data_IF_163155283231
#
_entry.id   IF_163155283231
#
_cell.length_a   1.000
_cell.length_b   1.000
_cell.length_c   1.000
_cell.angle_alpha   90.00
_cell.angle_beta   90.00
_cell.angle_gamma   90.00
#
_symmetry.space_group_name_H-M   'P 1'
#
loop_
_entity.id
_entity.type
_entity.pdbx_description
1 polymer ?
#
# COMPACT_ATOMS: atom_id res chain seq x y z
N UNK A 1 12.23 -4.64 10.17
CA UNK A 1 11.30 -4.20 9.01
C UNK A 1 9.74 -5.15 9.35
N UNK A 2 8.63 -3.74 9.41
CA UNK A 2 7.46 -4.60 9.25
C UNK A 2 7.34 -5.58 8.86
N UNK A 3 6.38 -6.73 9.38
CA UNK A 3 5.46 -7.87 8.37
C UNK A 3 4.54 -7.80 8.13
N UNK A 4 3.72 -8.92 7.67
CA UNK A 4 2.07 -8.62 8.16
C UNK A 4 1.46 -8.66 8.70
N UNK A 5 1.74 -9.40 10.10
CA UNK A 5 1.15 -9.53 11.19
C UNK A 5 1.33 -8.30 12.09
N UNK A 6 2.29 -7.05 11.46
CA UNK A 6 2.66 -5.83 12.28
C UNK A 6 1.49 -4.83 11.85
N UNK A 7 0.82 -5.11 10.43
CA UNK A 7 -0.23 -4.37 9.43
C UNK A 7 -1.02 -3.93 10.66
N UNK A 8 -1.83 -5.00 11.10
CA UNK A 8 -2.83 -5.03 12.44
C UNK A 8 -2.79 -3.80 13.16
N UNK A 9 -1.52 -3.71 13.86
CA UNK A 9 -0.96 -3.12 14.81
C UNK A 9 -1.06 -1.64 14.74
N UNK A 10 -0.24 -1.54 13.27
CA UNK A 10 0.06 -0.60 12.86
C UNK A 10 -0.96 0.55 12.38
N UNK A 11 -1.78 0.01 11.72
CA UNK A 11 -3.05 0.81 11.02
C UNK A 11 -4.03 1.12 12.16
N UNK A 12 -4.15 0.05 13.04
CA UNK A 12 -5.01 0.39 14.32
C UNK A 12 -4.57 1.72 15.29
N UNK A 13 -2.92 2.23 15.10
CA UNK A 13 -2.41 3.03 15.83
C UNK A 13 -2.31 4.16 15.49
N UNK A 14 -1.94 4.63 14.01
CA UNK A 14 -2.00 5.37 13.03
C UNK A 14 -3.14 5.90 12.60
N UNK A 15 -3.93 4.98 12.19
CA UNK A 15 -5.50 5.31 12.02
C UNK A 15 -4.89 6.26 10.27
N UNK A 16 -4.48 5.62 9.55
CA UNK A 16 -3.51 6.16 8.06
C UNK A 16 -5.44 6.30 7.09
N UNK A 17 -5.03 7.93 6.43
CA UNK A 17 -6.40 7.63 5.41
C UNK A 17 -5.82 6.96 4.32
N UNK A 18 -4.73 6.57 4.08
CA UNK A 18 -3.93 5.98 2.83
C UNK A 18 -2.65 5.13 3.36
N UNK A 19 -3.13 3.54 2.79
CA UNK A 19 -2.31 3.10 3.04
C UNK A 19 -0.95 2.47 1.47
N UNK A 20 0.14 2.18 1.32
CA UNK A 20 1.09 2.16 0.83
C UNK A 20 1.49 0.72 0.89
N UNK A 21 1.64 -0.18 -0.04
CA UNK A 21 2.09 -1.89 0.21
C UNK A 21 3.28 -1.82 -0.70
N UNK A 22 4.40 -1.77 -0.04
CA UNK A 22 6.08 -1.73 -0.94
C UNK A 22 6.24 -2.62 -2.04
N UNK A 23 6.78 -2.35 -3.28
CA UNK A 23 7.04 -3.43 -4.37
C UNK A 23 7.84 -4.52 -4.26
N UNK A 24 8.08 -5.17 -2.79
CA UNK A 24 9.17 -6.25 -2.22
C UNK A 24 7.77 -7.25 -1.84
N UNK A 25 6.30 -7.10 -1.26
CA UNK A 25 5.48 -7.91 -1.92
C UNK A 25 5.15 -8.02 -2.99
N UNK A 26 4.36 -9.95 -2.46
CA UNK A 26 3.57 -10.63 -4.32
C UNK A 26 2.42 -10.08 -4.07
N UNK A 27 1.63 -9.96 -5.04
CA UNK A 27 0.39 -9.56 -4.89
C UNK A 27 -0.55 -10.45 -4.24
N UNK A 28 -0.09 -11.40 -3.70
CA UNK A 28 -1.20 -12.24 -2.53
C UNK A 28 -0.85 -11.50 -1.22
N UNK A 29 0.70 -11.89 -0.91
CA UNK A 29 0.49 -10.41 -0.01
C UNK A 29 0.43 -9.69 0.41
N UNK A 30 0.68 -8.30 -0.65
CA UNK A 30 -0.55 -7.35 -0.63
C UNK A 30 -2.01 -7.11 -0.55
N UNK A 31 -2.95 -8.25 -1.41
CA UNK A 31 -4.25 -8.39 -1.31
C UNK A 31 -4.42 -8.84 0.16
N UNK A 32 -3.65 -9.30 1.20
CA UNK A 32 -3.65 -9.96 2.84
C UNK A 32 -3.55 -8.35 3.30
N UNK A 33 -2.33 -7.44 2.74
CA UNK A 33 -2.32 -6.23 3.41
C UNK A 33 -3.77 -5.44 3.76
N UNK A 34 -3.91 -5.40 2.58
CA UNK A 34 -5.23 -4.53 1.88
C UNK A 34 -6.49 -4.79 2.60
N UNK A 35 -6.73 -6.12 2.66
CA UNK A 35 -7.63 -6.68 3.46
C UNK A 35 -7.53 -6.76 4.65
N UNK A 36 -6.16 -6.49 5.82
CA UNK A 36 -6.51 -6.40 7.25
C UNK A 36 -6.25 -4.95 7.37
N UNK A 37 -5.68 -4.15 6.35
CA UNK A 37 -5.96 -2.39 6.90
C UNK A 37 -7.78 -2.33 6.67
N UNK A 38 -8.58 -2.66 5.62
CA UNK A 38 -9.89 -2.83 5.41
C UNK A 38 -10.68 -3.10 6.44
N UNK A 39 -10.61 -3.99 7.32
CA UNK A 39 -10.80 -4.37 8.35
C UNK A 39 -11.25 -3.88 9.12
N UNK A 40 -9.94 -2.67 9.61
CA UNK A 40 -9.93 -1.87 10.68
C UNK A 40 -10.19 -0.77 10.38
N UNK A 41 -10.49 -0.31 8.86
CA UNK A 41 -10.46 0.93 8.49
C UNK A 41 -11.34 1.03 7.21
N UNK A 42 -12.66 0.76 7.32
CA UNK A 42 -13.11 0.19 6.20
C UNK A 42 -13.16 1.45 4.76
N UNK A 43 -13.19 2.48 5.30
CA UNK A 43 -12.72 3.66 3.79
C UNK A 43 -11.26 3.79 3.95
N UNK A 44 -10.33 2.77 4.50
CA UNK A 44 -9.16 3.66 3.63
C UNK A 44 -8.58 3.22 2.48
N UNK A 45 -7.81 4.46 1.49
CA UNK A 45 -7.22 3.87 0.47
C UNK A 45 -6.35 3.20 0.64
N UNK A 46 -5.94 2.41 -0.40
CA UNK A 46 -5.00 1.78 -0.45
C UNK A 46 -4.49 1.38 -2.43
N UNK A 47 -2.94 1.21 -2.09
CA UNK A 47 -2.46 1.34 -3.20
C UNK A 47 -1.23 0.16 -2.89
N UNK A 48 -0.99 -0.76 -4.19
CA UNK A 48 0.05 -2.00 -3.68
C UNK A 48 1.07 -1.19 -5.13
N UNK A 49 2.25 -0.78 -4.78
CA UNK A 49 3.42 -0.60 -5.42
C UNK A 49 3.76 -2.58 -6.52
N UNK A 50 3.56 -2.56 -7.63
CA UNK A 50 3.99 -3.53 -8.39
C UNK A 50 4.59 -3.96 -8.01
N UNK A 51 4.95 -5.76 -7.62
CA UNK A 51 5.76 -6.63 -7.13
C UNK A 51 7.21 -6.39 -8.36
N UNK A 52 8.53 -6.21 -7.69
CA UNK A 52 9.98 -5.97 -8.45
C UNK A 52 10.09 -4.59 -8.73
N UNK A 53 9.04 -3.52 -9.16
CA UNK A 53 8.88 -2.71 -9.69
C UNK A 53 10.46 -1.77 -8.97
N UNK A 54 10.40 -1.79 -8.16
CA UNK A 54 11.75 -0.82 -7.28
C UNK A 54 13.17 -1.49 -7.77
N UNK A 55 13.01 -2.39 -7.57
CA UNK A 55 14.15 -2.99 -8.99
C UNK A 55 14.65 -3.22 -10.41
N UNK A 56 13.72 -3.01 -10.74
CA UNK A 56 13.30 -2.72 -12.23
C UNK A 56 13.39 -1.61 -12.89
N UNK A 57 12.83 -0.77 -12.34
CA UNK A 57 13.23 1.25 -12.73
C UNK A 57 13.83 1.96 -11.89
N UNK A 58 13.98 1.47 -10.58
CA UNK A 58 14.85 2.13 -9.57
C UNK A 58 13.91 2.71 -8.35
N UNK A 59 14.40 3.18 -7.18
CA UNK A 59 13.57 3.73 -6.55
C UNK A 59 13.21 5.11 -7.03
N UNK A 60 13.49 6.04 -7.75
CA UNK A 60 13.90 7.61 -7.91
C UNK A 60 12.03 7.18 -9.27
N UNK A 61 12.60 6.23 -10.15
CA UNK A 61 11.36 5.66 -11.06
C UNK A 61 10.20 5.46 -10.41
N UNK A 62 10.28 4.64 -9.29
CA UNK A 62 9.15 4.23 -8.80
C UNK A 62 8.50 5.06 -7.90
N UNK A 63 8.83 6.35 -7.00
CA UNK A 63 8.56 7.73 -6.41
C UNK A 63 7.63 8.03 -7.49
N UNK A 64 8.17 8.64 -8.64
CA UNK A 64 7.62 9.06 -9.80
C UNK A 64 6.22 8.17 -10.43
N UNK A 65 6.00 7.06 -10.32
CA UNK A 65 5.17 6.13 -10.64
C UNK A 65 4.01 6.44 -10.15
N UNK A 66 4.15 5.98 -8.62
CA UNK A 66 2.84 6.56 -7.33
C UNK A 66 2.73 8.10 -7.38
N UNK A 67 3.53 9.35 -7.64
CA UNK A 67 3.72 10.28 -7.94
C UNK A 67 1.86 10.77 -8.97
N UNK A 68 2.29 9.66 -10.21
CA UNK A 68 1.85 10.08 -11.51
C UNK A 68 0.48 9.08 -10.90
N UNK A 69 0.30 8.42 -10.27
CA UNK A 69 -1.04 7.64 -10.17
C UNK A 69 -1.80 8.19 -8.20
N UNK A 70 -1.02 9.15 -8.10
CA UNK A 70 -1.18 9.93 -6.38
C UNK A 70 -3.01 10.32 -6.48
N UNK A 71 -3.20 10.95 -7.55
CA UNK A 71 -5.03 11.54 -8.28
C UNK A 71 -5.57 10.45 -8.11
N UNK A 72 -5.29 9.58 -8.89
CA UNK A 72 -6.07 8.30 -9.11
C UNK A 72 -6.27 7.45 -7.29
N UNK A 73 -5.23 6.98 -6.40
CA UNK A 73 -5.34 6.39 -5.68
C UNK A 73 -6.41 7.24 -4.55
N UNK A 74 -6.01 8.82 -4.60
CA UNK A 74 -6.66 9.76 -3.26
C UNK A 74 -8.46 9.72 -4.22
N UNK A 75 -8.39 9.81 -5.32
CA UNK A 75 -9.98 9.65 -5.99
C UNK A 75 -10.72 8.63 -5.98
N UNK A 76 -9.86 7.58 -5.29
CA UNK A 76 -10.83 6.35 -4.70
C UNK A 76 -11.77 6.44 -3.82
N UNK A 77 -13.17 5.96 -4.10
CA UNK A 77 -13.85 6.29 -3.47
C UNK A 77 -14.61 4.47 -2.99
N UNK A 78 -14.32 4.35 -2.35
CA UNK A 78 -13.93 3.09 -0.91
C UNK A 78 -15.75 3.05 -0.39
#
# INVERSE_FOLDING_TARGET
>A
MAGIEDVHDIVQQVQPDVLFCASMWTEDESKQIQQIARNIIPNIRTYAVPHGMQVAIGPDATVEHVKSKLVEILSQEN
#
